data_IF_524779205768
#
_entry.id   IF_524779205768
#
_cell.length_a   1.000
_cell.length_b   1.000
_cell.length_c   1.000
_cell.angle_alpha   90.00
_cell.angle_beta   90.00
_cell.angle_gamma   90.00
#
_symmetry.space_group_name_H-M   'P 1'
#
loop_
_entity.id
_entity.type
_entity.pdbx_description
1 polymer ?
#
# COMPACT_ATOMS: atom_id res chain seq x y z
N UNK A 1 21.25 -3.52 4.72
CA UNK A 1 21.55 -2.16 3.74
C UNK A 1 19.91 -1.99 3.38
N UNK A 2 19.74 -0.52 3.03
CA UNK A 2 18.60 0.23 2.58
C UNK A 2 18.70 1.36 1.74
N UNK A 3 18.41 1.52 0.79
CA UNK A 3 18.21 2.60 -0.31
C UNK A 3 17.34 2.55 -1.11
N UNK A 4 16.87 3.26 -1.79
CA UNK A 4 15.59 3.82 -2.73
C UNK A 4 15.90 5.09 -3.11
N UNK A 5 14.89 5.51 -4.47
CA UNK A 5 14.63 6.71 -4.97
C UNK A 5 12.94 6.93 -4.87
N UNK A 6 12.29 8.48 -4.67
CA UNK A 6 11.46 8.75 -4.84
C UNK A 6 11.47 10.35 -5.22
N UNK A 7 10.23 9.83 -6.04
CA UNK A 7 9.89 11.06 -7.15
C UNK A 7 8.59 11.35 -6.56
N UNK A 8 8.29 13.03 -6.52
CA UNK A 8 6.89 13.63 -6.40
C UNK A 8 6.77 14.77 -7.62
N UNK A 9 5.74 14.94 -7.90
CA UNK A 9 5.63 15.78 -8.77
C UNK A 9 3.87 16.29 -8.69
N UNK A 10 3.81 17.75 -8.18
CA UNK A 10 2.63 18.19 -8.26
C UNK A 10 2.11 19.82 -9.15
N UNK A 11 1.25 19.05 -9.94
CA UNK A 11 0.75 20.09 -11.02
C UNK A 11 -0.50 21.03 -11.07
N UNK A 12 -0.67 22.00 -11.22
CA UNK A 12 -1.85 22.82 -11.59
C UNK A 12 -2.00 22.94 -13.31
N UNK A 13 -3.55 21.94 -13.36
CA UNK A 13 -3.72 21.73 -15.12
C UNK A 13 -4.36 22.61 -16.06
N UNK A 14 -3.81 23.54 -15.37
CA UNK A 14 -4.56 25.49 -16.16
C UNK A 14 -3.23 25.19 -17.36
N UNK A 15 -2.36 24.72 -17.43
CA UNK A 15 -1.75 24.93 -19.12
C UNK A 15 -2.25 24.56 -20.13
N UNK A 16 -3.06 23.04 -19.67
CA UNK A 16 -3.83 22.16 -20.53
C UNK A 16 -5.35 22.99 -20.73
N UNK A 17 -5.89 24.41 -20.09
CA UNK A 17 -7.20 24.54 -19.78
C UNK A 17 -8.04 24.10 -19.06
N UNK A 18 -7.40 23.62 -18.42
CA UNK A 18 -7.90 22.69 -16.88
C UNK A 18 -7.78 23.46 -15.47
N UNK A 19 -7.60 24.80 -15.36
CA UNK A 19 -7.55 25.93 -14.35
C UNK A 19 -8.16 25.45 -12.56
N UNK A 20 -9.08 24.75 -12.64
CA UNK A 20 -9.61 24.31 -11.50
C UNK A 20 -9.38 22.93 -11.43
N UNK A 21 -8.12 22.13 -11.88
CA UNK A 21 -7.49 20.75 -11.49
C UNK A 21 -6.39 21.22 -10.95
N UNK A 22 -5.89 20.39 -10.26
CA UNK A 22 -4.32 19.67 -10.24
C UNK A 22 -3.94 18.60 -10.16
N UNK A 23 -3.20 18.05 -9.80
CA UNK A 23 -3.17 16.66 -10.31
C UNK A 23 -1.89 16.25 -9.13
N UNK A 24 -1.59 15.58 -8.72
CA UNK A 24 0.00 14.69 -7.88
C UNK A 24 0.20 13.43 -8.17
N UNK A 25 1.57 13.04 -8.09
CA UNK A 25 1.95 12.05 -8.40
C UNK A 25 3.36 11.71 -7.33
N UNK A 26 2.98 10.70 -6.97
CA UNK A 26 4.26 10.55 -5.85
C UNK A 26 4.48 8.75 -6.12
N UNK A 27 6.05 8.16 -6.27
CA UNK A 27 6.21 7.26 -6.83
C UNK A 27 8.00 7.03 -5.73
N UNK A 28 7.53 5.87 -5.11
CA UNK A 28 8.88 5.13 -4.53
C UNK A 28 9.36 4.19 -4.75
N UNK A 29 10.73 3.69 -5.01
CA UNK A 29 11.40 2.74 -5.24
C UNK A 29 12.37 1.90 -4.05
N UNK A 30 11.58 1.18 -3.50
CA UNK A 30 12.84 1.03 -1.98
C UNK A 30 13.52 -0.71 -2.49
N UNK A 31 14.43 -0.72 -2.61
CA UNK A 31 15.68 -1.95 -1.82
C UNK A 31 16.23 -1.92 -0.34
N UNK A 32 15.28 -2.81 0.05
CA UNK A 32 15.88 -3.10 1.36
C UNK A 32 16.64 -4.66 1.68
N UNK A 33 17.63 -4.73 2.36
CA UNK A 33 17.72 -5.97 2.55
C UNK A 33 18.95 -5.99 3.86
N UNK A 34 18.34 -7.31 4.61
CA UNK A 34 18.71 -8.13 5.79
C UNK A 34 19.64 -9.49 5.55
N UNK A 35 20.69 -8.51 5.67
CA UNK A 35 22.02 -9.75 5.54
C UNK A 35 22.62 -10.54 6.72
N UNK A 36 22.50 -12.05 6.74
CA UNK A 36 22.80 -12.55 7.99
C UNK A 36 24.24 -12.83 7.40
N UNK A 37 25.08 -13.02 8.50
CA UNK A 37 26.59 -13.99 8.22
C UNK A 37 26.40 -15.32 7.79
N UNK A 38 27.87 -15.77 6.72
CA UNK A 38 27.78 -16.83 5.93
C UNK A 38 27.88 -17.78 6.97
N UNK A 39 26.75 -19.52 6.94
CA UNK A 39 26.67 -20.15 7.71
C UNK A 39 25.30 -20.04 9.22
N UNK A 40 24.40 -18.90 9.14
CA UNK A 40 23.13 -18.30 9.41
C UNK A 40 21.96 -19.45 9.10
N UNK A 41 21.33 -19.83 9.73
CA UNK A 41 20.45 -20.31 9.53
C UNK A 41 19.26 -19.19 9.06
N UNK A 42 18.91 -18.49 9.19
CA UNK A 42 18.43 -17.63 7.90
C UNK A 42 18.73 -17.18 6.76
N UNK A 43 17.92 -16.82 6.20
CA UNK A 43 18.44 -16.40 4.44
C UNK A 43 18.44 -15.03 4.64
N UNK A 44 19.03 -14.48 3.62
CA UNK A 44 19.19 -13.07 3.24
C UNK A 44 17.73 -12.19 2.81
N UNK A 45 16.71 -11.58 3.39
CA UNK A 45 15.54 -10.84 2.89
C UNK A 45 15.62 -9.46 3.14
N UNK A 46 14.49 -9.33 2.61
CA UNK A 46 13.91 -8.20 2.55
C UNK A 46 13.53 -7.31 4.20
N UNK A 47 13.75 -6.17 4.88
CA UNK A 47 13.37 -5.90 5.67
C UNK A 47 11.92 -6.05 6.26
N UNK A 48 11.29 -6.45 7.20
CA UNK A 48 9.73 -6.58 7.55
C UNK A 48 9.43 -5.47 7.45
N UNK A 49 8.08 -5.37 7.04
CA UNK A 49 7.32 -4.35 7.08
C UNK A 49 7.70 -2.84 5.74
N UNK A 50 8.87 -3.70 5.21
CA UNK A 50 9.49 -2.46 3.85
C UNK A 50 8.58 -3.30 2.56
N UNK A 51 7.84 -2.27 1.84
CA UNK A 51 7.42 -2.44 0.62
C UNK A 51 8.62 -1.96 -0.52
N UNK A 52 8.88 -2.47 -1.47
CA UNK A 52 9.55 -2.70 -2.61
C UNK A 52 9.29 -1.24 -3.69
N UNK A 53 7.88 -0.94 -3.02
CA UNK A 53 7.24 0.16 -3.89
C UNK A 53 6.32 1.13 -3.36
N UNK A 54 5.99 2.10 -3.18
CA UNK A 54 4.62 2.88 -3.16
C UNK A 54 4.39 3.94 -4.15
N UNK A 55 3.41 3.89 -4.62
CA UNK A 55 2.13 4.40 -5.71
C UNK A 55 1.43 5.41 -4.76
N UNK A 56 1.16 6.67 -4.99
CA UNK A 56 0.79 7.70 -4.65
C UNK A 56 0.07 8.94 -5.81
N UNK A 57 -1.06 8.31 -6.45
CA UNK A 57 -1.87 9.55 -7.35
C UNK A 57 -2.99 9.97 -6.79
N UNK A 58 -3.30 11.54 -7.23
CA UNK A 58 -3.95 12.20 -6.65
C UNK A 58 -5.00 13.21 -7.63
N UNK A 59 -5.87 13.20 -7.24
CA UNK A 59 -6.74 14.81 -8.43
C UNK A 59 -7.25 15.28 -7.74
N UNK A 60 -7.30 16.73 -8.13
CA UNK A 60 -8.28 17.49 -6.60
C UNK A 60 -8.92 19.33 -8.00
N UNK A 61 -9.94 19.22 -6.88
CA UNK A 61 -10.72 19.85 -8.45
C UNK A 61 -11.16 20.74 -7.15
N UNK A 62 -11.00 22.50 -7.74
CA UNK A 62 -11.02 23.59 -6.82
C UNK A 62 -11.76 24.55 -7.37
N UNK A 63 -12.96 24.69 -6.94
CA UNK A 63 -14.15 25.57 -7.98
C UNK A 63 -13.31 27.15 -7.80
N UNK A 64 -13.97 27.79 -9.16
CA UNK A 64 -13.54 29.84 -9.26
C UNK A 64 -14.09 29.96 -8.25
N UNK A 65 -14.62 30.30 -7.35
CA UNK A 65 -15.52 31.06 -6.09
C UNK A 65 -14.72 30.13 -4.84
N UNK A 66 -14.11 28.14 -4.46
CA UNK A 66 -13.15 28.63 -3.95
C UNK A 66 -14.08 27.66 -2.94
N UNK A 67 -15.25 27.55 -3.04
CA UNK A 67 -16.61 27.50 -2.33
C UNK A 67 -16.31 25.73 -2.38
N UNK A 68 -15.74 24.81 -3.39
CA UNK A 68 -16.48 23.58 -3.84
C UNK A 68 -14.33 22.89 -3.66
N UNK A 69 -14.00 22.22 -2.93
CA UNK A 69 -12.98 21.48 -2.68
C UNK A 69 -13.65 19.48 -3.53
N UNK A 70 -13.06 19.30 -4.59
CA UNK A 70 -13.47 17.59 -4.49
C UNK A 70 -11.59 17.08 -4.78
N UNK A 71 -11.36 15.94 -3.97
CA UNK A 71 -10.61 15.56 -3.94
C UNK A 71 -10.52 13.84 -4.47
N UNK A 72 -9.76 12.67 -5.28
CA UNK A 72 -9.86 11.72 -5.15
C UNK A 72 -8.19 11.54 -5.31
N UNK A 73 -8.24 10.12 -4.43
CA UNK A 73 -6.36 9.52 -4.42
C UNK A 73 -7.03 8.46 -4.49
N UNK A 74 -5.42 7.69 -4.87
CA UNK A 74 -5.49 6.58 -5.50
C UNK A 74 -3.85 6.10 -4.26
N UNK A 75 -3.90 5.01 -3.60
CA UNK A 75 -2.68 4.46 -3.17
C UNK A 75 -2.71 2.95 -3.71
N UNK A 76 -0.97 2.42 -3.98
CA UNK A 76 -0.97 0.72 -3.90
C UNK A 76 0.35 1.22 -3.24
N UNK A 77 0.53 0.12 -2.23
CA UNK A 77 2.12 -0.31 -1.46
C UNK A 77 2.00 -1.88 -2.43
N UNK A 78 3.31 -2.31 -2.16
CA UNK A 78 3.54 -3.18 -2.60
C UNK A 78 3.92 -4.29 -1.83
N UNK A 79 3.70 -5.39 -2.37
CA UNK A 79 4.06 -7.08 -1.67
C UNK A 79 5.13 -6.71 0.02
N UNK A 80 4.40 -6.74 1.04
CA UNK A 80 5.77 -6.88 2.41
C UNK A 80 5.64 -7.95 3.02
N UNK A 81 6.93 -8.35 4.03
CA UNK A 81 6.82 -9.30 5.20
C UNK A 81 5.95 -8.71 5.95
N UNK A 82 5.35 -9.40 6.47
CA UNK A 82 4.61 -8.46 7.96
C UNK A 82 5.12 -9.85 9.16
N UNK A 83 5.18 -10.55 8.76
CA UNK A 83 5.73 -12.20 9.74
C UNK A 83 7.06 -12.27 9.28
N UNK A 84 7.99 -12.20 10.20
CA UNK A 84 9.12 -13.56 9.49
C UNK A 84 8.80 -14.53 9.91
N UNK A 85 9.48 -15.74 9.16
CA UNK A 85 9.44 -17.26 9.15
C UNK A 85 10.59 -17.37 10.29
N UNK A 86 10.82 -18.41 10.42
CA UNK A 86 11.67 -19.27 10.94
C UNK A 86 12.44 -20.71 10.11
N UNK A 87 13.27 -20.40 10.16
CA UNK A 87 14.36 -21.79 9.61
C UNK A 87 14.47 -22.68 10.62
N UNK A 88 14.04 -24.00 10.48
CA UNK A 88 14.37 -25.03 11.87
C UNK A 88 15.50 -26.19 10.76
N UNK A 89 16.79 -25.32 10.76
CA UNK A 89 17.68 -25.90 10.09
C UNK A 89 18.04 -27.61 10.89
N UNK A 90 17.31 -29.01 9.84
CA UNK A 90 17.53 -29.65 10.52
C UNK A 90 19.06 -30.47 9.93
N UNK A 91 19.51 -31.53 10.64
CA UNK A 91 20.99 -32.12 9.94
C UNK A 91 20.54 -33.04 8.91
N UNK A 92 19.41 -33.12 8.35
CA UNK A 92 18.98 -34.13 7.65
C UNK A 92 18.20 -33.49 6.36
N UNK A 93 18.10 -32.16 6.24
CA UNK A 93 17.45 -31.94 4.92
C UNK A 93 15.91 -31.73 4.82
N UNK A 94 15.55 -31.87 6.23
CA UNK A 94 14.00 -31.82 5.98
C UNK A 94 13.78 -30.23 6.45
N UNK A 95 13.45 -29.83 5.42
CA UNK A 95 12.18 -27.92 5.75
C UNK A 95 11.27 -28.02 5.97
N UNK A 96 10.64 -29.63 5.83
CA UNK A 96 8.80 -29.91 6.82
C UNK A 96 8.70 -29.16 8.07
N UNK A 97 9.78 -28.66 9.04
CA UNK A 97 9.36 -27.66 10.23
C UNK A 97 9.78 -25.91 10.00
N UNK A 98 9.88 -25.75 8.75
CA UNK A 98 10.75 -24.36 8.23
C UNK A 98 8.69 -23.57 8.29
N UNK A 99 8.85 -22.43 8.83
CA UNK A 99 7.80 -21.65 8.92
C UNK A 99 7.85 -20.74 7.99
N UNK A 100 7.23 -20.71 6.45
CA UNK A 100 7.57 -19.49 5.74
C UNK A 100 7.22 -17.79 6.34
N UNK A 101 7.39 -16.98 5.55
CA UNK A 101 7.17 -15.70 5.77
C UNK A 101 5.92 -15.55 5.42
N UNK A 102 5.49 -14.72 6.43
CA UNK A 102 3.91 -13.97 5.55
C UNK A 102 3.93 -12.42 5.35
N UNK A 103 3.20 -12.44 4.32
CA UNK A 103 3.17 -11.24 3.11
C UNK A 103 1.85 -10.66 3.16
N UNK A 104 1.81 -9.57 3.23
CA UNK A 104 0.70 -8.59 2.94
C UNK A 104 1.11 -8.56 1.52
N UNK A 105 -0.11 -9.02 0.90
CA UNK A 105 -0.32 -8.45 -0.87
C UNK A 105 -0.68 -7.29 -1.20
N UNK A 106 -0.32 -6.75 -2.20
CA UNK A 106 -0.55 -5.68 -2.93
C UNK A 106 -1.97 -4.97 -2.67
N UNK A 107 -2.26 -4.21 -2.73
CA UNK A 107 -3.63 -4.11 -2.79
C UNK A 107 -4.20 -2.47 -3.51
N UNK A 108 -5.43 -2.05 -4.00
CA UNK A 108 -5.34 -0.47 -4.57
C UNK A 108 -6.59 -0.13 -3.49
N UNK A 109 -6.13 1.47 -3.11
CA UNK A 109 -6.86 2.21 -2.00
C UNK A 109 -7.48 2.86 -3.03
N UNK A 110 -8.53 3.60 -3.28
CA UNK A 110 -9.31 4.92 -3.47
C UNK A 110 -10.33 5.46 -2.42
N UNK A 111 -9.55 6.71 -2.19
CA UNK A 111 -10.36 7.90 -1.33
C UNK A 111 -11.07 9.21 -1.84
N UNK A 112 -12.03 9.22 -1.44
CA UNK A 112 -12.73 10.79 -2.11
C UNK A 112 -13.21 11.51 -0.70
N UNK A 113 -12.82 12.83 -1.23
CA UNK A 113 -13.32 13.79 -0.29
C UNK A 113 -13.81 14.82 -0.98
N UNK A 114 -14.66 15.29 0.10
CA UNK A 114 -15.68 16.80 -1.11
C UNK A 114 -15.63 17.41 0.16
N UNK A 115 -15.35 18.86 0.06
CA UNK A 115 -15.68 20.24 1.07
C UNK A 115 -16.43 21.54 0.08
N UNK A 116 -17.44 21.48 1.05
CA UNK A 116 -18.53 22.84 0.55
C UNK A 116 -18.31 23.68 1.45
N UNK A 117 -17.96 24.64 1.61
CA UNK A 117 -18.52 26.16 2.27
C UNK A 117 -19.56 27.21 1.63
N UNK A 118 -20.77 26.24 2.91
CA UNK A 118 -22.10 26.88 3.13
C UNK A 118 -22.43 28.17 2.87
N UNK A 119 -21.34 28.77 3.55
CA UNK A 119 -21.04 30.29 4.08
C UNK A 119 -19.87 30.92 4.36
N UNK A 120 -19.73 31.95 5.24
CA UNK A 120 -18.32 32.51 5.88
C UNK A 120 -18.20 31.34 7.08
N UNK A 121 -18.96 31.07 7.57
CA UNK A 121 -19.10 30.72 9.35
C UNK A 121 -19.24 28.91 8.99
N UNK A 122 -19.40 28.49 7.84
CA UNK A 122 -19.99 27.05 7.98
C UNK A 122 -19.73 26.17 6.64
N UNK A 123 -19.11 25.01 6.85
CA UNK A 123 -18.33 24.50 6.28
C UNK A 123 -18.92 22.56 6.21
N UNK A 124 -19.36 22.15 4.81
CA UNK A 124 -19.85 20.72 5.40
C UNK A 124 -18.78 19.52 4.48
N UNK A 125 -18.15 18.98 5.14
CA UNK A 125 -17.52 17.76 4.27
C UNK A 125 -18.16 16.58 3.81
N UNK A 126 -17.55 15.63 3.46
CA UNK A 126 -17.57 14.68 3.19
C UNK A 126 -16.38 13.86 2.54
N UNK A 127 -15.94 12.37 2.96
CA UNK A 127 -15.07 11.58 3.36
C UNK A 127 -15.76 10.21 3.55
N UNK A 128 -15.27 9.99 1.97
CA UNK A 128 -15.07 8.22 1.87
C UNK A 128 -14.05 7.52 1.74
N UNK A 129 -13.22 6.76 2.50
CA UNK A 129 -11.91 5.90 2.50
C UNK A 129 -12.04 4.74 1.57
N UNK A 130 -11.22 4.06 1.07
CA UNK A 130 -11.03 2.73 0.89
C UNK A 130 -12.66 2.72 -0.06
N UNK A 131 -12.52 3.47 -1.05
CA UNK A 131 -14.65 3.44 -1.81
C UNK A 131 -14.34 1.60 -2.57
N UNK A 132 -13.26 1.42 -3.17
CA UNK A 132 -13.22 -0.11 -3.69
C UNK A 132 -13.60 -0.85 -2.35
N UNK A 133 -13.01 -1.02 -1.24
CA UNK A 133 -13.46 -2.05 -0.56
C UNK A 133 -12.42 -3.28 -1.26
N UNK A 134 -11.30 -2.88 -1.40
CA UNK A 134 -10.48 -3.80 -1.75
C UNK A 134 -10.19 -4.90 -0.52
N UNK A 135 -10.01 -5.95 -1.25
CA UNK A 135 -9.56 -7.22 -0.21
C UNK A 135 -8.24 -6.89 0.49
N UNK A 136 -8.20 -7.33 1.84
CA UNK A 136 -6.77 -7.67 2.10
C UNK A 136 -6.37 -9.13 2.12
N UNK A 137 -5.25 -9.32 1.62
CA UNK A 137 -4.73 -10.99 1.78
C UNK A 137 -3.57 -10.93 2.46
N UNK A 138 -3.39 -11.94 2.97
CA UNK A 138 -1.99 -12.40 3.80
C UNK A 138 -1.93 -13.67 3.23
N UNK A 139 -0.94 -13.96 2.46
CA UNK A 139 -0.11 -14.83 1.74
C UNK A 139 1.32 -15.50 2.97
N UNK A 140 1.59 -17.40 3.44
CA UNK A 140 2.37 -17.54 3.35
C UNK A 140 2.96 -17.91 1.67
N UNK A 141 4.22 -17.95 1.64
CA UNK A 141 4.89 -18.35 0.55
C UNK A 141 5.60 -19.95 0.88
N UNK A 142 5.68 -20.80 0.35
CA UNK A 142 6.99 -21.85 0.89
C UNK A 142 7.46 -22.26 -0.43
N UNK A 143 8.29 -22.93 -0.78
CA UNK A 143 9.11 -23.63 -2.28
C UNK A 143 8.67 -25.17 -2.08
N UNK A 144 7.69 -26.02 -2.47
CA UNK A 144 7.61 -27.02 -3.07
C UNK A 144 8.51 -27.78 -3.80
N UNK A 145 8.62 -29.06 -3.00
CA UNK A 145 10.38 -30.14 -3.57
C UNK A 145 8.94 -30.72 -4.36
N UNK A 146 8.73 -31.20 -5.87
CA UNK A 146 8.01 -31.96 -6.46
C UNK A 146 9.05 -33.49 -6.58
N UNK A 147 8.52 -34.02 -6.95
CA UNK A 147 8.92 -36.10 -7.22
C UNK A 147 9.84 -35.97 -7.84
N UNK A 148 10.44 -35.13 -9.00
CA UNK A 148 11.08 -35.14 -10.45
C UNK A 148 11.97 -34.21 -9.66
N UNK A 149 12.29 -33.29 -8.32
CA UNK A 149 13.22 -32.44 -8.09
C UNK A 149 12.98 -31.20 -8.33
N UNK A 150 11.86 -31.08 -9.66
CA UNK A 150 11.58 -29.20 -9.74
C UNK A 150 11.17 -28.68 -8.35
N UNK A 151 11.10 -27.36 -7.97
CA UNK A 151 11.01 -26.56 -7.36
C UNK A 151 9.93 -26.14 -7.94
N UNK A 152 8.26 -25.39 -7.07
CA UNK A 152 8.08 -24.71 -7.14
C UNK A 152 7.42 -23.74 -6.19
N UNK A 153 7.30 -22.22 -6.31
CA UNK A 153 6.71 -21.93 -5.16
C UNK A 153 5.20 -22.11 -5.29
N UNK A 154 4.52 -22.23 -4.04
CA UNK A 154 3.20 -22.62 -3.52
C UNK A 154 2.64 -21.71 -2.28
N UNK A 155 1.75 -20.86 -3.15
CA UNK A 155 1.17 -19.58 -1.83
C UNK A 155 0.02 -19.47 -1.52
N UNK A 156 -0.02 -19.61 -0.47
CA UNK A 156 -1.08 -19.69 0.49
C UNK A 156 -1.90 -19.31 1.34
N UNK A 157 -3.14 -18.67 1.20
CA UNK A 157 -3.91 -17.34 1.56
C UNK A 157 -4.25 -17.67 2.71
N UNK A 158 -3.70 -17.41 4.10
CA UNK A 158 -3.85 -17.48 5.25
C UNK A 158 -4.77 -16.28 6.56
N UNK A 159 -4.97 -15.35 5.85
CA UNK A 159 -5.82 -14.37 6.01
C UNK A 159 -6.58 -13.62 4.72
N UNK A 160 -7.66 -13.21 4.74
CA UNK A 160 -8.56 -12.86 4.08
C UNK A 160 -9.53 -11.69 4.64
N UNK A 161 -9.69 -10.58 4.09
CA UNK A 161 -10.91 -9.80 4.82
C UNK A 161 -11.26 -8.51 3.79
N UNK A 162 -12.33 -7.87 3.79
CA UNK A 162 -13.00 -6.32 3.29
C UNK A 162 -13.09 -5.41 4.51
N UNK A 163 -12.08 -4.54 4.64
CA UNK A 163 -12.70 -3.67 5.58
C UNK A 163 -13.70 -3.09 5.33
N UNK A 164 -14.38 -3.08 3.57
CA UNK A 164 -15.53 -2.34 3.56
C UNK A 164 -14.96 -0.28 3.16
N UNK A 165 -16.20 0.62 2.67
CA UNK A 165 -15.50 1.56 2.83
C UNK A 165 -15.54 2.07 4.00
N UNK A 166 -15.68 3.62 4.11
CA UNK A 166 -15.92 4.23 5.43
C UNK A 166 -16.23 5.43 4.97
N UNK A 167 -17.18 5.78 5.48
CA UNK A 167 -18.08 7.11 5.09
C UNK A 167 -18.26 7.75 6.52
N UNK A 168 -17.38 8.98 6.00
CA UNK A 168 -17.51 10.79 7.40
C UNK A 168 -18.48 11.66 6.83
N UNK A 169 -19.22 12.38 7.69
CA UNK A 169 -19.82 13.58 7.03
C UNK A 169 -19.46 14.29 8.32
N UNK A 170 -18.97 15.64 7.75
CA UNK A 170 -19.23 16.71 8.75
C UNK A 170 -19.32 17.55 8.65
N UNK A 171 -19.75 18.66 9.91
CA UNK A 171 -20.32 20.19 9.71
C UNK A 171 -19.13 21.04 10.86
N UNK A 172 -18.19 21.50 10.03
CA UNK A 172 -17.67 22.92 10.75
C UNK A 172 -18.35 24.14 10.73
N UNK A 173 -18.32 24.77 12.23
CA UNK A 173 -18.40 26.12 12.51
C UNK A 173 -16.95 26.71 12.62
N UNK A 174 -17.21 27.90 12.21
CA UNK A 174 -16.23 28.75 12.44
C UNK A 174 -16.51 29.95 13.53
N UNK A 175 -16.15 30.04 14.37
CA UNK A 175 -16.19 30.71 15.66
C UNK A 175 -15.67 32.32 15.35
#
# INVERSE_FOLDING_TARGET
>A
RNYGIEVEVRKNLGFIGLDCLSASLNGSLINSRVEFEPGSREKNRPMQGQSPYIVNAGIFYTSKSERLNIGALYNRIGKRIIGVGRSVGTTGGDDSANIPHSYEMPRNAVDFSAKFKINDVMEASLSVRDALGAKVNFEQQTDALHSDGASSKVSEVTKSYRPGANISVGLNFKL
#
